data_IF_894274547241
#
_entry.id   IF_894274547241
#
_cell.length_a   1.000
_cell.length_b   1.000
_cell.length_c   1.000
_cell.angle_alpha   90.00
_cell.angle_beta   90.00
_cell.angle_gamma   90.00
#
_symmetry.space_group_name_H-M   'P 1'
#
loop_
_entity.id
_entity.type
_entity.pdbx_description
1 polymer ?
#
# COMPACT_ATOMS: atom_id res chain seq x y z
N UNK A 1 31.81 4.04 -8.52
CA UNK A 1 30.38 3.81 -8.51
C UNK A 1 29.32 4.23 -6.68
N UNK A 2 28.60 4.33 -6.92
CA UNK A 2 27.12 4.51 -5.71
C UNK A 2 26.65 2.60 -5.72
N UNK A 3 27.04 2.36 -4.19
CA UNK A 3 26.06 1.14 -3.74
C UNK A 3 24.77 1.18 -4.36
N UNK A 4 24.39 0.51 -5.20
CA UNK A 4 23.10 0.39 -5.96
C UNK A 4 22.33 -0.30 -4.52
N UNK A 5 21.52 0.47 -3.66
CA UNK A 5 20.95 -0.18 -2.52
C UNK A 5 19.36 -0.61 -3.08
N UNK A 6 19.07 -2.37 -2.95
CA UNK A 6 18.03 -2.72 -3.53
C UNK A 6 17.40 -1.71 -2.23
N UNK A 7 15.89 -1.78 -3.36
CA UNK A 7 14.51 -1.20 -2.66
C UNK A 7 13.89 -2.16 -2.13
N UNK A 8 13.88 -1.85 -0.39
CA UNK A 8 12.62 -2.50 0.19
C UNK A 8 11.24 -2.48 -0.09
N UNK A 9 10.90 -1.62 -0.56
CA UNK A 9 9.23 -1.45 -1.32
C UNK A 9 9.73 -1.66 -3.12
N UNK A 10 9.49 -2.39 -3.70
CA UNK A 10 9.47 -2.16 -5.14
C UNK A 10 8.51 -1.80 -6.14
N UNK A 11 6.83 -2.65 -5.60
CA UNK A 11 5.69 -2.01 -6.26
C UNK A 11 4.53 -2.25 -5.65
N UNK A 12 3.65 -1.42 -5.58
CA UNK A 12 2.15 -1.95 -4.61
C UNK A 12 1.24 -1.70 -5.56
N UNK A 13 0.24 -2.99 -5.69
CA UNK A 13 -0.74 -3.22 -6.56
C UNK A 13 -2.20 -3.50 -5.45
N UNK A 14 -3.47 -2.89 -6.01
CA UNK A 14 -4.94 -3.82 -5.82
C UNK A 14 -4.57 -5.31 -5.98
N UNK A 15 -5.07 -6.07 -5.62
CA UNK A 15 -5.27 -7.67 -5.80
C UNK A 15 -5.86 -7.93 -6.70
N UNK A 16 -5.89 -8.11 -8.19
CA UNK A 16 -6.38 -8.76 -9.02
C UNK A 16 -7.67 -9.77 -8.87
N UNK A 17 -6.80 -10.67 -7.99
CA UNK A 17 -7.89 -11.97 -7.25
C UNK A 17 -9.11 -11.49 -6.43
N UNK A 18 -8.83 -10.14 -5.89
CA UNK A 18 -9.85 -9.56 -4.46
C UNK A 18 -11.15 -9.04 -5.70
N UNK A 19 -12.18 -9.19 -5.11
CA UNK A 19 -13.50 -8.54 -5.85
C UNK A 19 -13.70 -7.09 -5.09
N UNK A 20 -13.59 -5.83 -5.15
CA UNK A 20 -13.22 -4.56 -4.63
C UNK A 20 -14.96 -3.86 -5.38
N UNK A 21 -15.27 -3.54 -3.98
CA UNK A 21 -16.84 -2.63 -3.78
C UNK A 21 -16.21 -0.63 -4.18
N UNK A 22 -16.34 -0.61 -5.63
CA UNK A 22 -15.47 1.17 -5.86
C UNK A 22 -16.38 1.89 -5.04
N UNK A 23 -17.29 1.90 -4.28
CA UNK A 23 -18.26 2.95 -3.95
C UNK A 23 -18.35 2.60 -2.64
N UNK A 24 -17.37 2.02 -2.02
CA UNK A 24 -17.37 1.66 -0.60
C UNK A 24 -15.94 2.28 -0.22
N UNK A 25 -15.65 2.68 1.07
CA UNK A 25 -14.32 3.28 1.27
C UNK A 25 -13.58 1.66 1.97
N UNK A 26 -12.39 1.92 1.56
CA UNK A 26 -11.47 3.02 0.77
C UNK A 26 -11.51 3.19 -0.82
N UNK A 27 -12.34 2.31 -1.25
CA UNK A 27 -11.73 2.07 -2.93
C UNK A 27 -12.60 2.93 -3.63
N UNK A 28 -13.56 4.22 -3.00
CA UNK A 28 -14.25 5.12 -2.74
C UNK A 28 -13.59 6.42 -3.41
N UNK A 29 -12.25 6.26 -3.08
CA UNK A 29 -11.56 7.63 -2.51
C UNK A 29 -10.60 7.49 -3.88
N UNK A 30 -10.65 8.58 -4.54
CA UNK A 30 -9.63 8.81 -5.89
C UNK A 30 -8.71 8.26 -5.79
N UNK A 31 -7.56 8.65 -5.05
CA UNK A 31 -6.00 7.88 -5.35
C UNK A 31 -6.07 6.72 -4.68
N UNK A 32 -7.42 6.18 -4.06
CA UNK A 32 -7.03 4.47 -4.13
C UNK A 32 -7.19 3.81 -5.21
N UNK A 33 -8.72 4.39 -5.90
CA UNK A 33 -9.32 3.64 -7.00
C UNK A 33 -8.86 3.83 -8.28
N UNK A 34 -7.79 4.97 -8.21
CA UNK A 34 -7.20 4.91 -9.55
C UNK A 34 -5.45 4.00 -9.86
N UNK A 35 -5.40 3.97 -8.45
CA UNK A 35 -4.14 2.43 -8.43
C UNK A 35 -4.54 1.62 -9.10
N UNK A 36 -3.78 1.58 -9.99
CA UNK A 36 -3.40 0.42 -10.83
C UNK A 36 -2.14 -0.45 -10.28
N UNK A 37 -1.30 0.36 -10.50
CA UNK A 37 0.57 -0.03 -9.61
C UNK A 37 0.98 1.11 -9.60
N UNK A 38 1.91 1.22 -8.17
CA UNK A 38 2.93 2.23 -7.72
C UNK A 38 4.27 1.20 -7.69
N UNK A 39 5.15 1.91 -9.01
CA UNK A 39 6.26 1.69 -8.89
C UNK A 39 7.23 2.75 -7.83
N UNK A 40 7.59 2.29 -6.74
CA UNK A 40 8.54 3.07 -5.89
C UNK A 40 9.65 3.19 -6.44
N UNK A 41 10.29 4.69 -6.72
CA UNK A 41 11.92 4.70 -6.66
C UNK A 41 12.58 4.12 -5.79
N UNK A 42 14.34 4.05 -5.95
CA UNK A 42 14.76 3.24 -5.13
C UNK A 42 15.41 3.97 -3.84
N UNK A 43 14.79 5.38 -3.84
CA UNK A 43 15.58 6.16 -3.17
C UNK A 43 14.20 7.00 -2.15
N UNK A 44 13.31 7.71 -3.10
CA UNK A 44 12.23 8.61 -2.66
C UNK A 44 11.16 8.44 -3.50
N UNK A 45 9.98 8.32 -3.20
CA UNK A 45 8.35 8.04 -4.13
C UNK A 45 7.81 9.37 -2.94
N UNK A 46 7.46 10.67 -3.58
CA UNK A 46 6.28 10.97 -3.09
C UNK A 46 4.87 11.42 -3.81
N UNK A 47 4.30 11.32 -3.08
CA UNK A 47 2.81 11.45 -3.34
C UNK A 47 1.99 12.90 -3.03
N UNK A 48 1.51 13.49 -4.43
CA UNK A 48 1.34 14.86 -5.16
C UNK A 48 0.00 15.04 -5.19
N UNK A 49 -1.19 15.90 -4.67
CA UNK A 49 -2.19 16.15 -4.86
C UNK A 49 -2.76 16.43 -4.29
N UNK A 50 -4.82 17.10 -4.53
CA UNK A 50 -5.11 18.13 -3.54
C UNK A 50 -5.40 17.78 -2.20
N UNK A 51 -5.92 18.60 -1.31
CA UNK A 51 -6.34 18.18 0.06
C UNK A 51 -7.24 17.25 -0.09
N UNK A 52 -7.77 15.90 0.68
CA UNK A 52 -8.77 15.34 0.26
C UNK A 52 -8.88 14.55 -0.54
N UNK A 53 -7.91 14.56 -1.18
CA UNK A 53 -7.65 13.18 -2.99
C UNK A 53 -7.72 11.70 -2.54
N UNK A 54 -6.98 11.42 -1.29
CA UNK A 54 -6.82 10.00 -0.91
C UNK A 54 -5.44 9.95 -0.28
N UNK A 55 -4.13 10.82 -0.49
CA UNK A 55 -2.95 10.75 -0.48
C UNK A 55 -2.47 9.62 0.80
N UNK A 56 -3.20 10.25 1.63
CA UNK A 56 -2.59 9.62 3.45
C UNK A 56 -3.14 8.10 3.48
N UNK A 57 -4.19 8.15 2.77
CA UNK A 57 -5.47 6.61 2.55
C UNK A 57 -4.27 5.61 1.87
N UNK A 58 -3.80 5.83 0.84
CA UNK A 58 -2.69 4.85 -0.16
C UNK A 58 -2.12 4.74 1.20
N UNK A 59 -0.87 5.72 1.45
CA UNK A 59 -0.01 5.33 2.55
C UNK A 59 -0.29 4.43 3.77
N UNK A 60 -1.60 4.61 4.06
CA UNK A 60 -2.27 3.58 5.27
C UNK A 60 -2.17 2.37 4.97
N UNK A 61 -2.60 2.30 3.36
CA UNK A 61 -3.01 1.01 2.88
C UNK A 61 -1.83 0.19 2.43
N UNK A 62 -0.94 1.04 2.33
CA UNK A 62 0.10 0.43 1.70
C UNK A 62 1.01 -0.35 3.30
N UNK A 63 1.01 0.62 4.78
CA UNK A 63 1.27 0.73 6.17
C UNK A 63 0.63 -0.90 6.20
N UNK A 64 -0.51 -0.95 6.28
CA UNK A 64 -1.35 -2.12 7.05
C UNK A 64 -0.97 -3.22 5.97
N UNK A 65 -0.69 -3.34 4.64
CA UNK A 65 -0.27 -4.52 4.05
C UNK A 65 0.92 -4.77 4.33
N UNK A 66 1.77 -3.73 4.63
CA UNK A 66 3.20 -4.40 5.31
C UNK A 66 3.24 -4.67 6.48
N UNK A 67 1.83 -4.60 7.24
CA UNK A 67 1.93 -4.84 8.33
C UNK A 67 1.92 -3.85 9.70
N UNK A 68 2.15 -2.80 9.36
CA UNK A 68 2.28 -1.87 10.20
C UNK A 68 1.23 -1.37 10.66
N UNK A 69 0.52 -0.94 11.99
CA UNK A 69 -0.43 -0.28 12.50
C UNK A 69 -0.45 1.29 11.59
N UNK A 70 -1.94 1.17 11.43
CA UNK A 70 -2.19 2.68 10.86
C UNK A 70 -2.32 3.76 11.47
N UNK A 71 -2.16 3.84 12.90
CA UNK A 71 -1.62 5.26 13.42
C UNK A 71 -0.51 5.15 14.17
N UNK A 72 0.43 4.22 13.04
CA UNK A 72 2.13 4.00 13.70
C UNK A 72 2.84 3.54 15.10
N UNK A 73 3.58 2.29 15.22
CA UNK A 73 3.49 1.95 16.20
C UNK A 73 4.45 0.50 15.88
N UNK A 74 5.30 0.50 17.05
CA UNK A 74 6.07 -1.18 16.82
C UNK A 74 5.30 -2.14 16.45
N UNK A 75 6.31 -3.33 15.80
CA UNK A 75 5.76 -3.66 14.64
C UNK A 75 5.06 -5.16 15.20
N UNK A 76 4.46 -5.77 15.36
CA UNK A 76 3.63 -7.20 15.94
C UNK A 76 4.45 -8.03 14.61
N UNK A 77 5.26 -8.71 14.34
CA UNK A 77 5.99 -9.54 13.54
C UNK A 77 5.12 -10.60 13.24
N UNK A 78 4.64 -10.44 11.85
CA UNK A 78 4.21 -12.25 11.82
C UNK A 78 4.98 -12.05 10.24
N UNK A 79 6.64 -12.49 9.89
CA UNK A 79 7.06 -11.93 8.27
C UNK A 79 6.96 -13.56 8.21
N UNK A 80 5.88 -13.94 7.38
CA UNK A 80 5.87 -14.78 6.40
C UNK A 80 6.10 -14.31 5.36
N UNK A 81 7.31 -15.14 4.23
CA UNK A 81 7.47 -15.08 3.07
C UNK A 81 6.14 -16.35 2.34
N UNK A 82 5.17 -15.75 2.06
CA UNK A 82 3.89 -16.93 2.90
C UNK A 82 3.09 -15.79 2.23
N UNK A 83 2.02 -16.46 1.44
CA UNK A 83 0.81 -15.86 0.68
C UNK A 83 -0.18 -15.69 2.02
N UNK A 84 -0.62 -14.28 2.02
CA UNK A 84 -1.80 -14.57 3.08
C UNK A 84 -3.07 -14.20 2.11
N UNK A 85 -4.34 -15.05 3.44
CA UNK A 85 -5.48 -15.90 2.51
C UNK A 85 -5.89 -15.60 4.04
N UNK A 86 -6.79 -14.46 3.54
CA UNK A 86 -8.29 -13.79 4.68
C UNK A 86 -9.27 -14.36 3.62
N UNK A 87 -9.99 -15.45 4.61
CA UNK A 87 -11.36 -16.02 3.88
C UNK A 87 -12.18 -15.78 5.24
N UNK A 88 -13.21 -14.54 5.12
CA UNK A 88 -14.63 -14.22 5.78
C UNK A 88 -14.62 -15.18 6.35
N UNK A 89 -15.50 -15.78 7.54
CA UNK A 89 -16.27 -16.31 8.05
C UNK A 89 -17.92 -15.61 7.56
#
# INVERSE_FOLDING_TARGET
MPKRTEPYLRYASIRPDREVDYVAYPFSIPAVREIESIEFHPNVTFFVGENGSGKSTVMEGIAVALGFSPEGGNQKRSLSVGRLNIASS
#
